data_IF_265117588741
#
_entry.id   IF_265117588741
#
_cell.length_a   1.000
_cell.length_b   1.000
_cell.length_c   1.000
_cell.angle_alpha   90.00
_cell.angle_beta   90.00
_cell.angle_gamma   90.00
#
_symmetry.space_group_name_H-M   'P 1'
#
loop_
_entity.id
_entity.type
_entity.pdbx_description
1 polymer ?
#
# COMPACT_ATOMS: atom_id res chain seq x y z
N UNK A 1 -13.46 77.75 -17.36
CA UNK A 1 -14.36 77.76 -16.95
C UNK A 1 -15.00 76.08 -16.33
N UNK A 2 -15.62 75.76 -15.10
CA UNK A 2 -15.87 74.62 -15.23
C UNK A 2 -15.89 73.09 -15.15
N UNK A 3 -15.20 72.62 -14.46
CA UNK A 3 -15.27 71.35 -13.65
C UNK A 3 -15.14 70.17 -14.33
N UNK A 4 -14.37 69.25 -13.39
CA UNK A 4 -13.99 67.94 -12.88
C UNK A 4 -15.12 67.17 -12.35
N UNK A 5 -14.96 66.08 -12.92
CA UNK A 5 -15.06 64.77 -12.04
C UNK A 5 -15.95 63.77 -12.68
N UNK A 6 -14.79 63.15 -13.19
CA UNK A 6 -14.54 61.58 -13.41
C UNK A 6 -15.02 60.80 -11.54
N UNK A 7 -16.00 60.10 -11.44
CA UNK A 7 -15.70 58.87 -10.32
C UNK A 7 -16.59 57.86 -10.79
N UNK A 8 -15.70 56.71 -10.17
CA UNK A 8 -16.08 55.41 -10.13
C UNK A 8 -16.26 55.47 -8.73
N UNK A 9 -17.35 54.94 -8.04
CA UNK A 9 -17.20 54.39 -6.44
C UNK A 9 -19.05 53.89 -6.18
N UNK A 10 -19.26 52.37 -6.05
CA UNK A 10 -19.77 51.78 -4.67
C UNK A 10 -20.96 51.75 -4.44
N UNK A 11 -21.36 51.13 -3.72
CA UNK A 11 -21.68 49.92 -2.94
C UNK A 11 -23.10 49.41 -2.84
N UNK A 12 -23.09 47.94 -2.70
CA UNK A 12 -23.62 47.13 -1.81
C UNK A 12 -25.22 46.91 -2.02
N UNK A 13 -25.61 45.46 -2.19
CA UNK A 13 -26.58 44.85 -1.33
C UNK A 13 -26.30 43.38 -1.04
N UNK A 14 -25.87 42.65 -0.48
CA UNK A 14 -25.87 41.19 0.13
C UNK A 14 -27.68 40.75 0.70
N UNK A 15 -27.96 39.88 0.27
CA UNK A 15 -28.84 38.77 1.44
C UNK A 15 -28.00 37.45 1.59
N UNK A 16 -27.54 37.44 2.63
CA UNK A 16 -27.09 35.75 3.23
C UNK A 16 -28.57 35.67 4.10
N UNK A 17 -28.88 34.30 3.44
CA UNK A 17 -29.74 33.82 4.97
C UNK A 17 -28.95 33.47 6.12
N UNK A 18 -29.61 34.01 7.34
CA UNK A 18 -28.92 33.63 8.37
C UNK A 18 -30.17 32.71 8.81
N UNK A 19 -29.66 31.25 9.18
CA UNK A 19 -30.54 30.68 10.59
C UNK A 19 -30.38 31.19 11.49
N UNK A 20 -31.35 31.71 12.65
CA UNK A 20 -31.96 31.90 13.69
C UNK A 20 -32.66 31.34 14.63
N UNK A 21 -32.12 30.48 15.60
CA UNK A 21 -33.06 29.30 16.68
C UNK A 21 -32.33 29.44 17.22
N UNK A 22 -32.89 30.66 18.28
CA UNK A 22 -32.85 30.90 20.17
C UNK A 22 -32.00 29.46 20.39
N UNK A 23 -31.08 30.10 20.94
CA UNK A 23 -29.88 29.47 21.98
C UNK A 23 -30.60 30.07 23.60
N UNK A 24 -31.46 29.43 24.31
CA UNK A 24 -32.11 29.87 26.04
C UNK A 24 -30.85 29.87 27.01
N UNK A 25 -30.12 30.31 27.16
CA UNK A 25 -29.52 30.57 28.40
C UNK A 25 -30.15 30.44 29.77
N UNK A 26 -30.33 29.22 30.61
CA UNK A 26 -30.18 29.04 31.72
C UNK A 26 -29.29 29.04 32.34
N UNK A 27 -28.94 30.09 33.45
CA UNK A 27 -28.11 30.76 34.36
C UNK A 27 -28.40 29.73 35.50
N UNK A 28 -27.76 28.71 36.29
CA UNK A 28 -27.77 28.40 37.80
C UNK A 28 -26.80 28.52 37.90
N UNK A 29 -26.53 29.54 39.22
CA UNK A 29 -25.22 29.60 40.06
C UNK A 29 -25.07 28.55 40.61
N UNK A 30 -23.62 28.54 41.18
CA UNK A 30 -23.02 27.66 42.25
C UNK A 30 -21.20 27.74 42.23
N UNK A 31 -21.48 28.41 43.93
CA UNK A 31 -20.72 29.42 44.26
C UNK A 31 -19.07 28.92 44.25
N UNK A 32 -18.45 29.84 44.29
CA UNK A 32 -16.78 29.82 44.46
C UNK A 32 -16.19 29.69 45.76
N UNK A 33 -15.66 28.52 46.44
CA UNK A 33 -14.40 28.89 47.23
C UNK A 33 -13.65 28.04 46.96
N UNK A 34 -12.00 28.32 47.35
CA UNK A 34 -10.89 28.19 46.68
C UNK A 34 -9.94 27.27 47.57
N UNK A 35 -9.73 26.59 46.77
CA UNK A 35 -8.18 25.75 48.05
C UNK A 35 -7.04 25.21 47.05
N UNK A 36 -5.99 26.05 46.68
CA UNK A 36 -4.49 25.29 46.63
C UNK A 36 -4.06 24.27 47.24
N UNK A 37 -4.02 23.50 47.09
CA UNK A 37 -2.99 22.63 47.56
C UNK A 37 -1.02 23.13 47.14
N UNK A 38 -0.55 23.04 48.34
CA UNK A 38 0.60 23.69 48.85
C UNK A 38 1.65 22.64 47.93
N UNK A 39 2.43 23.24 47.24
CA UNK A 39 4.43 22.90 46.95
C UNK A 39 4.49 21.70 48.36
N UNK A 40 4.78 20.59 48.65
CA UNK A 40 5.61 20.48 49.36
C UNK A 40 6.68 19.46 48.67
N UNK A 41 8.04 19.83 48.73
CA UNK A 41 9.13 19.52 48.48
C UNK A 41 9.95 18.75 49.55
N UNK A 42 9.49 17.27 49.36
CA UNK A 42 10.86 16.86 50.08
C UNK A 42 11.03 15.43 49.54
N UNK A 43 12.24 15.55 49.17
CA UNK A 43 12.77 14.01 48.45
C UNK A 43 12.40 12.66 49.09
N UNK A 44 12.90 11.85 48.31
CA UNK A 44 14.05 10.70 48.65
C UNK A 44 13.66 9.20 47.23
N UNK A 45 14.58 9.28 46.62
CA UNK A 45 14.99 8.13 45.93
C UNK A 45 14.05 7.33 46.33
N UNK A 46 13.68 6.20 44.78
CA UNK A 46 13.17 4.72 44.30
C UNK A 46 13.10 4.27 43.23
N UNK A 47 13.99 3.26 43.19
CA UNK A 47 14.42 2.57 41.88
C UNK A 47 13.83 1.93 41.35
N UNK A 48 13.89 1.73 39.75
CA UNK A 48 12.77 1.01 38.83
C UNK A 48 11.93 -0.49 39.72
N UNK A 49 10.53 -0.70 38.66
CA UNK A 49 10.08 -1.70 38.75
C UNK A 49 9.04 -1.23 37.31
N UNK A 50 8.40 -2.38 36.79
CA UNK A 50 7.66 -2.26 35.34
C UNK A 50 6.56 -1.83 35.28
N UNK A 51 5.89 -1.45 34.37
CA UNK A 51 4.11 -1.32 33.94
C UNK A 51 3.01 -1.93 34.79
N UNK A 52 2.61 -0.61 35.35
CA UNK A 52 1.06 -0.37 35.34
C UNK A 52 0.51 -0.08 34.02
N UNK A 53 0.02 -1.35 32.99
CA UNK A 53 -0.87 -0.74 31.92
C UNK A 53 -2.04 -0.92 32.39
N UNK A 54 -3.02 -0.02 32.51
CA UNK A 54 -4.38 -0.15 32.70
C UNK A 54 -5.27 -1.14 32.15
N UNK A 55 -5.92 -2.32 32.57
CA UNK A 55 -6.36 -3.40 31.76
C UNK A 55 -7.56 -3.19 31.22
N UNK A 56 -8.67 -1.82 31.37
CA UNK A 56 -9.44 -1.15 30.33
C UNK A 56 -8.88 -0.49 29.66
N UNK A 57 -7.75 -0.32 29.09
CA UNK A 57 -7.12 0.50 27.69
C UNK A 57 -7.80 0.16 26.40
N UNK A 58 -8.25 0.36 25.92
CA UNK A 58 -8.94 -0.28 24.36
C UNK A 58 -7.75 0.04 23.26
N UNK A 59 -6.65 0.41 23.57
CA UNK A 59 -5.70 0.38 22.90
C UNK A 59 -4.12 -0.81 23.31
N UNK A 60 -4.41 -1.57 24.17
CA UNK A 60 -3.86 -1.86 24.65
C UNK A 60 -3.40 -3.22 23.87
N UNK A 61 -3.74 -3.57 22.54
CA UNK A 61 -3.46 -4.76 21.57
C UNK A 61 -2.94 -3.71 20.31
N UNK A 62 -3.00 -2.19 20.62
CA UNK A 62 -2.62 -1.44 19.07
C UNK A 62 -0.81 -1.13 19.59
N UNK A 63 -0.34 -1.52 18.80
CA UNK A 63 1.30 -1.19 18.31
C UNK A 63 1.17 0.21 18.17
N UNK A 64 1.14 1.01 18.90
CA UNK A 64 1.39 2.46 18.73
C UNK A 64 2.45 3.30 17.29
N UNK A 65 3.43 2.49 17.26
CA UNK A 65 4.38 2.61 16.57
C UNK A 65 4.31 2.46 15.32
N UNK A 66 3.17 0.94 15.37
CA UNK A 66 2.90 0.80 13.85
C UNK A 66 2.06 1.81 13.31
N UNK A 67 1.44 2.38 13.73
CA UNK A 67 0.27 3.34 14.23
C UNK A 67 0.12 4.25 13.08
N UNK A 68 1.31 4.96 12.99
CA UNK A 68 2.22 6.31 13.13
C UNK A 68 1.56 7.13 11.51
N UNK A 69 1.78 5.89 10.65
CA UNK A 69 2.44 6.51 9.61
C UNK A 69 1.50 5.71 7.80
N UNK A 70 0.70 5.21 8.14
CA UNK A 70 -0.24 4.50 7.33
C UNK A 70 -1.91 4.77 7.04
N UNK A 71 -2.64 6.15 7.77
CA UNK A 71 -3.61 6.62 7.24
C UNK A 71 -3.69 7.13 5.92
N UNK A 72 -3.59 6.94 4.83
CA UNK A 72 -3.98 7.93 3.83
C UNK A 72 -5.11 8.62 3.63
N UNK A 73 -5.95 8.38 4.62
CA UNK A 73 -7.51 9.12 5.02
C UNK A 73 -7.55 9.97 6.48
N UNK A 74 -6.21 10.15 6.73
CA UNK A 74 -5.64 11.09 7.94
C UNK A 74 -7.15 12.04 7.95
N UNK A 75 -7.92 12.51 6.90
CA UNK A 75 -9.16 13.46 7.56
C UNK A 75 -10.37 12.72 8.05
N UNK A 76 -11.06 13.29 9.04
CA UNK A 76 -11.69 12.87 10.20
C UNK A 76 -12.02 13.52 11.57
N UNK A 77 -12.90 13.82 11.66
CA UNK A 77 -13.19 14.47 13.10
C UNK A 77 -12.89 13.45 14.12
N UNK A 78 -11.80 14.19 15.11
CA UNK A 78 -10.80 13.24 15.94
C UNK A 78 -9.76 12.44 15.44
N UNK A 79 -8.62 12.97 14.87
CA UNK A 79 -7.52 12.92 14.68
C UNK A 79 -6.35 13.51 15.37
N UNK A 80 -5.95 12.01 15.66
CA UNK A 80 -4.78 11.92 16.53
C UNK A 80 -3.14 12.02 16.18
N UNK A 81 -2.82 12.53 14.90
CA UNK A 81 -1.42 13.08 14.66
C UNK A 81 -0.55 14.36 15.28
N UNK A 82 -1.66 15.56 15.65
CA UNK A 82 -1.60 16.74 16.10
C UNK A 82 -0.94 15.74 17.28
N UNK A 83 -1.53 15.44 18.07
CA UNK A 83 -1.43 14.88 19.85
C UNK A 83 -0.20 13.89 19.78
N UNK A 84 0.11 12.99 18.99
CA UNK A 84 1.12 12.65 18.76
C UNK A 84 2.33 13.57 18.54
N UNK A 85 2.42 13.78 17.74
CA UNK A 85 3.65 15.20 17.15
C UNK A 85 3.41 15.85 18.74
N UNK A 86 2.75 16.95 19.14
CA UNK A 86 2.98 16.88 20.65
C UNK A 86 3.53 16.25 21.55
N UNK A 87 3.36 14.70 21.81
CA UNK A 87 3.69 13.77 22.93
C UNK A 87 5.17 13.53 22.43
N UNK A 88 5.55 13.49 21.27
CA UNK A 88 6.65 13.65 20.90
C UNK A 88 7.64 14.70 21.00
N UNK A 89 6.96 15.78 20.73
CA UNK A 89 8.09 16.69 20.95
C UNK A 89 7.91 17.20 22.61
N UNK A 90 6.91 16.90 23.21
CA UNK A 90 7.28 16.82 25.08
C UNK A 90 7.52 16.00 25.61
N UNK A 91 8.15 14.68 24.92
CA UNK A 91 9.22 13.62 25.37
C UNK A 91 10.45 14.25 24.90
N UNK A 92 10.70 15.05 23.78
CA UNK A 92 12.19 15.24 23.69
C UNK A 92 12.32 16.76 24.15
N UNK A 93 11.34 17.47 24.74
CA UNK A 93 11.75 18.40 25.93
C UNK A 93 12.08 18.24 26.76
N UNK A 94 11.66 17.10 27.27
CA UNK A 94 12.22 16.72 29.03
C UNK A 94 13.16 15.52 28.66
N UNK A 95 13.43 15.06 27.77
CA UNK A 95 14.62 13.77 27.65
C UNK A 95 15.68 14.76 28.11
N UNK A 96 16.26 16.09 27.42
CA UNK A 96 17.25 16.79 27.47
C UNK A 96 18.01 16.87 26.36
N UNK A 97 17.85 15.60 25.33
CA UNK A 97 19.08 15.38 24.30
C UNK A 97 17.65 15.97 23.07
N UNK A 98 17.93 17.45 22.78
CA UNK A 98 17.95 17.94 21.45
C UNK A 98 19.00 17.08 20.35
N UNK A 99 18.09 16.31 19.67
CA UNK A 99 19.00 15.90 18.52
C UNK A 99 18.37 16.42 17.00
N UNK A 100 18.67 17.67 17.45
CA UNK A 100 19.20 18.77 16.36
C UNK A 100 19.99 19.62 16.21
N UNK A 101 21.19 18.91 15.55
CA UNK A 101 22.61 19.83 15.36
C UNK A 101 22.11 20.25 13.90
N UNK A 102 21.32 21.79 14.27
CA UNK A 102 21.85 22.74 12.96
C UNK A 102 22.94 23.15 13.20
N UNK A 103 23.78 23.42 12.23
CA UNK A 103 25.10 23.60 11.80
C UNK A 103 24.62 25.23 11.86
N UNK A 104 25.30 26.07 12.88
CA UNK A 104 24.90 27.18 12.81
C UNK A 104 26.41 28.17 11.61
N UNK A 105 25.75 28.45 10.22
CA UNK A 105 26.28 29.11 9.53
C UNK A 105 27.06 30.19 10.10
N UNK A 106 28.42 30.01 10.86
CA UNK A 106 28.89 30.92 10.33
C UNK A 106 29.63 31.47 11.87
N UNK A 107 30.56 30.42 12.59
CA UNK A 107 31.85 30.35 13.45
C UNK A 107 32.72 30.03 12.88
N UNK A 108 33.91 30.45 13.20
CA UNK A 108 35.32 30.31 12.63
C UNK A 108 35.90 29.17 12.36
N UNK A 109 36.50 28.39 12.14
CA UNK A 109 37.55 27.04 12.49
C UNK A 109 38.58 27.71 12.67
N UNK A 110 39.24 27.73 14.02
CA UNK A 110 40.58 27.45 14.40
C UNK A 110 40.59 26.79 16.31
N UNK A 111 40.76 25.62 15.61
CA UNK A 111 41.29 24.61 17.11
C UNK A 111 41.36 23.29 16.64
N UNK A 112 40.84 22.90 15.73
CA UNK A 112 40.99 21.33 15.30
C UNK A 112 42.36 20.80 14.34
N UNK A 113 43.73 21.14 14.57
CA UNK A 113 45.02 20.89 14.09
C UNK A 113 45.82 20.78 15.03
N UNK A 114 45.50 19.66 16.31
CA UNK A 114 46.21 18.99 17.02
C UNK A 114 45.88 17.69 17.64
N UNK A 115 45.25 16.80 16.61
CA UNK A 115 45.18 15.36 17.06
C UNK A 115 44.68 14.46 15.98
N UNK A 116 45.57 14.62 14.74
CA UNK A 116 45.82 13.53 13.41
C UNK A 116 47.17 13.68 13.07
N UNK A 117 47.83 13.37 13.32
CA UNK A 117 49.41 12.06 12.79
C UNK A 117 49.62 11.25 13.65
N UNK A 118 49.15 10.04 13.78
CA UNK A 118 49.94 9.01 14.08
C UNK A 118 49.12 7.29 13.85
N UNK A 119 49.57 7.04 11.99
CA UNK A 119 50.13 5.82 12.00
C UNK A 119 48.51 4.95 12.04
N UNK A 120 48.02 4.32 10.73
CA UNK A 120 47.19 3.03 10.47
C UNK A 120 46.33 2.97 9.21
N UNK A 121 47.08 2.86 8.22
CA UNK A 121 46.26 1.94 7.06
C UNK A 121 45.73 1.00 7.67
N UNK A 122 44.39 0.63 8.11
CA UNK A 122 43.74 -0.67 8.32
C UNK A 122 43.24 -1.05 6.78
N UNK A 123 44.53 -1.59 6.38
CA UNK A 123 43.81 -2.72 5.89
C UNK A 123 42.43 -3.46 6.35
N UNK A 124 41.52 -2.80 5.40
CA UNK A 124 39.68 -4.15 5.96
C UNK A 124 40.28 -5.16 5.40
N UNK A 125 40.48 -6.28 6.05
CA UNK A 125 40.13 -7.59 5.87
C UNK A 125 39.35 -8.12 5.27
N UNK A 126 39.30 -8.24 4.10
CA UNK A 126 37.96 -8.77 3.40
C UNK A 126 37.27 -9.85 4.16
N UNK A 127 37.98 -10.81 5.18
CA UNK A 127 37.61 -11.60 5.85
C UNK A 127 36.51 -11.49 7.65
N UNK A 128 36.51 -9.75 7.76
CA UNK A 128 36.41 -9.67 9.15
C UNK A 128 35.32 -8.06 8.76
N UNK A 129 34.06 -8.58 7.75
CA UNK A 129 32.96 -7.81 7.35
C UNK A 129 32.25 -8.37 8.73
N UNK A 130 31.66 -7.24 9.96
CA UNK A 130 30.52 -7.56 10.74
C UNK A 130 29.59 -8.48 9.85
N UNK A 131 28.87 -9.99 10.54
CA UNK A 131 27.89 -10.67 10.06
C UNK A 131 27.17 -9.84 9.52
N UNK A 132 26.24 -9.60 8.55
CA UNK A 132 25.14 -9.14 8.27
C UNK A 132 24.44 -9.30 9.11
N UNK A 133 23.72 -8.02 10.13
CA UNK A 133 22.39 -8.51 11.05
C UNK A 133 21.27 -8.32 10.27
N UNK A 134 20.83 -9.38 9.90
CA UNK A 134 19.51 -9.62 9.33
C UNK A 134 18.09 -9.29 10.15
N UNK A 135 18.32 -9.13 11.18
CA UNK A 135 17.43 -8.65 12.50
C UNK A 135 16.76 -7.42 12.19
N UNK A 136 17.46 -6.24 11.90
CA UNK A 136 18.32 -5.06 12.04
C UNK A 136 18.05 -4.52 10.44
N UNK A 137 17.95 -5.20 9.78
CA UNK A 137 17.35 -4.89 8.58
C UNK A 137 15.79 -4.81 8.46
N UNK A 138 15.46 -6.07 8.75
CA UNK A 138 14.02 -6.69 9.15
C UNK A 138 13.20 -5.35 9.58
N UNK A 139 13.63 -4.86 10.41
CA UNK A 139 13.51 -3.68 11.66
C UNK A 139 13.08 -2.46 10.90
N UNK A 140 14.23 -2.10 10.28
CA UNK A 140 14.81 -1.14 8.99
C UNK A 140 13.43 -1.07 8.33
N UNK A 141 13.13 -2.57 7.31
CA UNK A 141 12.42 -2.46 6.40
C UNK A 141 10.63 -2.43 6.97
N UNK A 142 10.43 -2.63 8.55
CA UNK A 142 9.25 -2.57 8.86
C UNK A 142 8.57 -1.04 9.45
N UNK A 143 9.90 -0.51 9.61
CA UNK A 143 9.64 1.22 9.93
C UNK A 143 10.04 2.36 8.57
N UNK A 144 10.48 1.72 7.40
CA UNK A 144 10.94 2.97 6.49
C UNK A 144 9.98 3.35 6.06
N UNK A 145 9.64 4.37 5.71
CA UNK A 145 8.74 5.36 5.22
C UNK A 145 8.90 4.83 3.70
N UNK A 146 7.55 4.74 2.87
CA UNK A 146 7.54 4.35 1.46
C UNK A 146 7.90 5.70 0.87
N UNK A 147 8.78 6.56 0.19
CA UNK A 147 8.90 7.27 -0.69
C UNK A 147 10.00 7.22 -1.55
N UNK A 148 10.09 8.02 -2.95
CA UNK A 148 10.85 7.93 -3.89
C UNK A 148 12.28 8.34 -3.53
N UNK A 149 12.68 8.75 -2.47
CA UNK A 149 14.14 8.70 -1.85
C UNK A 149 14.44 7.70 -1.05
N UNK A 150 14.02 6.69 -0.51
CA UNK A 150 13.89 5.65 0.50
C UNK A 150 13.55 4.49 -0.31
N UNK A 151 13.39 4.37 -1.71
CA UNK A 151 12.91 3.52 -2.55
C UNK A 151 13.89 2.41 -3.12
N UNK A 152 15.12 3.07 -3.44
CA UNK A 152 16.37 2.30 -3.57
C UNK A 152 17.00 1.58 -2.36
N UNK A 153 16.55 1.86 -0.96
CA UNK A 153 17.25 1.24 0.17
C UNK A 153 15.95 0.77 0.54
N UNK A 154 14.80 0.22 0.56
CA UNK A 154 13.71 -0.47 0.57
C UNK A 154 13.76 -1.74 -0.21
N UNK A 155 14.19 -1.27 -1.87
CA UNK A 155 14.52 -2.50 -2.59
C UNK A 155 15.62 -3.20 -2.29
N UNK A 156 17.08 -2.43 -1.87
CA UNK A 156 18.19 -3.65 -1.80
C UNK A 156 17.63 -4.28 -0.35
N UNK A 157 17.27 -4.02 0.94
CA UNK A 157 16.33 -4.62 2.20
C UNK A 157 15.11 -5.53 1.76
N UNK A 158 14.32 -5.35 0.98
CA UNK A 158 13.52 -6.71 0.72
C UNK A 158 14.37 -7.21 -0.33
N UNK A 159 14.93 -7.39 -1.19
CA UNK A 159 16.08 -8.68 -1.87
C UNK A 159 17.01 -9.31 -0.62
N UNK A 160 17.63 -8.43 0.39
CA UNK A 160 18.50 -9.31 1.20
C UNK A 160 17.55 -9.79 2.19
N UNK A 161 16.25 -9.32 2.94
CA UNK A 161 15.55 -10.18 3.74
C UNK A 161 14.62 -11.00 3.30
N UNK A 162 15.15 -11.54 2.02
CA UNK A 162 14.13 -12.50 0.63
C UNK A 162 13.58 -14.37 1.37
N UNK A 163 14.99 -14.39 2.65
CA UNK A 163 14.92 -15.25 3.19
C UNK A 163 13.78 -15.44 3.90
N UNK A 164 13.56 -14.53 5.15
CA UNK A 164 12.58 -14.32 5.88
C UNK A 164 11.22 -14.46 5.32
N UNK A 165 10.66 -13.83 4.30
CA UNK A 165 9.23 -13.55 3.34
C UNK A 165 9.50 -15.30 2.80
N UNK A 166 10.21 -15.75 2.79
CA UNK A 166 10.08 -17.11 2.20
C UNK A 166 9.96 -18.37 3.03
N UNK A 167 9.81 -17.91 4.50
CA UNK A 167 9.49 -19.23 5.99
C UNK A 167 8.40 -18.80 6.29
N UNK A 168 7.89 -17.15 6.14
CA UNK A 168 6.38 -16.85 6.64
C UNK A 168 5.80 -17.31 5.27
N UNK A 169 5.94 -17.46 4.03
CA UNK A 169 4.89 -18.11 2.74
C UNK A 169 4.86 -20.09 3.32
N UNK A 170 5.96 -20.31 4.25
CA UNK A 170 6.22 -22.17 3.78
C UNK A 170 5.14 -22.28 5.01
N UNK A 171 4.79 -21.81 6.22
CA UNK A 171 4.09 -21.29 7.25
C UNK A 171 3.18 -21.03 7.17
N UNK A 172 2.34 -20.23 5.65
CA UNK A 172 1.27 -19.97 6.03
C UNK A 172 1.16 -19.02 6.49
N UNK A 173 2.32 -18.09 6.35
CA UNK A 173 1.70 -16.53 7.70
C UNK A 173 1.82 -15.27 6.49
N UNK A 174 2.40 -15.67 4.88
CA UNK A 174 2.42 -14.41 4.34
C UNK A 174 1.32 -13.37 4.76
N UNK A 175 0.10 -13.35 4.35
CA UNK A 175 -0.42 -12.38 4.67
C UNK A 175 -0.27 -11.02 6.15
N UNK A 176 -0.28 -12.08 6.80
CA UNK A 176 -0.06 -11.44 8.39
C UNK A 176 1.78 -10.76 8.43
N UNK A 177 2.94 -11.51 7.22
CA UNK A 177 3.74 -10.49 7.08
C UNK A 177 3.11 -8.95 6.30
N UNK A 178 2.62 -9.90 5.44
CA UNK A 178 2.44 -7.99 4.79
C UNK A 178 1.82 -7.01 5.02
N UNK A 179 0.70 -7.30 6.56
CA UNK A 179 0.16 -6.13 7.76
C UNK A 179 1.53 -5.73 8.34
N UNK A 180 2.49 -6.24 8.47
CA UNK A 180 3.45 -6.33 9.29
C UNK A 180 4.26 -5.08 9.01
N UNK A 181 4.22 -4.89 7.42
CA UNK A 181 5.16 -4.69 6.63
C UNK A 181 4.44 -3.11 5.97
N UNK A 182 3.78 -2.41 6.06
CA UNK A 182 3.29 -1.20 5.25
C UNK A 182 4.16 -1.12 3.75
N UNK A 183 5.78 -1.13 3.87
CA UNK A 183 6.19 -0.86 2.87
C UNK A 183 5.88 -2.02 1.42
N UNK A 184 5.17 -3.08 2.20
CA UNK A 184 4.82 -4.30 1.16
C UNK A 184 3.93 -3.98 -0.51
N UNK A 185 3.34 -2.96 0.25
CA UNK A 185 2.16 -2.64 -1.04
C UNK A 185 2.73 -1.13 -1.01
N UNK A 186 3.63 -0.78 -1.02
CA UNK A 186 4.10 0.55 -2.09
C UNK A 186 4.65 0.04 -3.54
N UNK A 187 4.76 1.45 -3.54
CA UNK A 187 5.72 1.52 -5.54
C UNK A 187 5.12 0.24 -6.44
N UNK A 188 3.86 0.76 -6.46
CA UNK A 188 2.95 0.23 -7.81
C UNK A 188 3.03 -1.25 -7.92
N UNK A 189 3.87 -2.34 -6.46
CA UNK A 189 3.42 -3.69 -6.84
C UNK A 189 5.04 -3.99 -7.00
N UNK A 190 5.96 -3.37 -7.49
CA UNK A 190 7.39 -3.16 -7.13
C UNK A 190 7.92 -4.79 -6.22
N UNK A 191 7.35 -4.19 -5.09
CA UNK A 191 8.31 -5.29 -4.15
C UNK A 191 7.69 -6.89 -4.79
N UNK A 192 6.23 -7.46 -5.14
CA UNK A 192 5.99 -8.06 -5.69
C UNK A 192 6.52 -8.59 -6.44
N UNK A 193 7.26 -7.88 -7.75
CA UNK A 193 7.50 -8.10 -8.86
C UNK A 193 8.91 -8.41 -8.34
N UNK A 194 9.82 -8.19 -7.62
CA UNK A 194 11.17 -8.98 -7.33
C UNK A 194 10.57 -9.80 -6.60
N UNK A 195 9.78 -10.52 -5.74
CA UNK A 195 9.55 -11.50 -4.89
C UNK A 195 9.47 -12.32 -6.60
N UNK A 196 8.65 -12.29 -7.10
CA UNK A 196 8.40 -12.57 -8.24
C UNK A 196 9.11 -13.50 -8.92
N UNK A 197 10.18 -12.62 -9.42
CA UNK A 197 11.74 -12.87 -9.78
C UNK A 197 12.69 -14.01 -9.58
N UNK A 198 12.51 -13.33 -7.94
CA UNK A 198 12.98 -14.85 -7.37
C UNK A 198 12.81 -16.23 -7.35
N UNK A 199 11.33 -16.32 -7.11
CA UNK A 199 11.25 -17.43 -6.94
C UNK A 199 10.92 -17.83 -8.24
N UNK A 200 10.80 -17.15 -9.61
CA UNK A 200 10.39 -17.94 -10.79
C UNK A 200 11.27 -17.22 -11.70
N UNK A 201 12.73 -17.38 -11.70
CA UNK A 201 13.76 -16.64 -12.28
C UNK A 201 13.67 -17.07 -13.83
N UNK A 202 13.43 -18.14 -14.36
CA UNK A 202 12.97 -18.45 -15.29
C UNK A 202 11.81 -18.07 -16.49
N UNK A 203 11.00 -17.62 -15.76
CA UNK A 203 9.37 -16.92 -15.96
C UNK A 203 9.57 -15.67 -16.86
N UNK A 204 8.84 -15.91 -18.12
CA UNK A 204 8.74 -14.41 -18.92
C UNK A 204 8.16 -13.26 -18.38
N UNK A 205 8.43 -12.11 -18.60
CA UNK A 205 7.57 -10.85 -18.52
C UNK A 205 6.20 -10.92 -18.82
N UNK A 206 5.15 -10.54 -18.28
CA UNK A 206 3.43 -10.69 -18.81
C UNK A 206 3.52 -9.94 -19.98
N UNK A 207 4.33 -8.47 -20.08
CA UNK A 207 3.90 -7.75 -21.13
C UNK A 207 4.46 -7.96 -22.77
N UNK A 208 6.17 -8.91 -22.25
CA UNK A 208 6.82 -9.14 -23.28
C UNK A 208 5.72 -10.20 -24.66
N UNK A 209 5.05 -11.22 -23.58
CA UNK A 209 4.37 -12.23 -24.44
C UNK A 209 2.82 -11.97 -24.79
N UNK A 210 1.87 -10.91 -24.02
CA UNK A 210 1.02 -10.66 -24.19
C UNK A 210 0.69 -9.30 -25.35
N UNK A 211 1.21 -8.72 -26.29
CA UNK A 211 1.21 -8.04 -26.99
C UNK A 211 0.72 -9.09 -28.46
N UNK A 212 1.85 -9.99 -28.83
CA UNK A 212 1.51 -10.48 -30.06
C UNK A 212 0.18 -11.71 -30.05
N UNK A 213 0.33 -12.17 -28.59
CA UNK A 213 -1.00 -12.94 -28.32
C UNK A 213 -2.32 -12.27 -28.29
N UNK A 214 -2.52 -11.12 -27.70
CA UNK A 214 -3.67 -10.49 -27.76
C UNK A 214 -4.59 -10.32 -28.89
N UNK A 215 -2.89 -9.99 -29.96
CA UNK A 215 -3.98 -9.44 -31.43
C UNK A 215 -4.39 -10.82 -31.92
N UNK A 216 -3.53 -12.43 -31.74
CA UNK A 216 -3.65 -13.42 -32.09
C UNK A 216 -5.09 -13.79 -31.73
N UNK A 217 -5.37 -13.47 -30.36
CA UNK A 217 -7.36 -13.96 -30.23
C UNK A 217 -7.77 -12.88 -30.27
N UNK A 218 -7.83 -11.75 -30.64
CA UNK A 218 -8.81 -10.44 -31.20
C UNK A 218 -9.29 -11.23 -32.93
N UNK A 219 -7.99 -11.22 -33.81
CA UNK A 219 -8.39 -11.62 -34.64
C UNK A 219 -9.00 -12.93 -35.21
N UNK A 220 -8.82 -14.18 -34.61
CA UNK A 220 -9.57 -15.60 -34.71
C UNK A 220 -10.56 -15.58 -34.02
N UNK A 221 -11.03 -14.57 -33.25
CA UNK A 221 -12.53 -15.07 -32.48
C UNK A 221 -12.78 -13.00 -32.45
N UNK A 222 -12.73 -12.39 -33.68
CA UNK A 222 -13.65 -11.04 -33.76
C UNK A 222 -14.88 -11.59 -33.73
N UNK A 223 -15.42 -12.20 -33.33
CA UNK A 223 -16.83 -12.53 -33.15
C UNK A 223 -17.51 -12.10 -32.28
N UNK A 224 -16.80 -12.68 -31.22
CA UNK A 224 -16.64 -12.74 -29.58
C UNK A 224 -16.58 -11.55 -28.57
N UNK A 225 -17.52 -11.48 -28.09
CA UNK A 225 -17.15 -10.56 -26.95
C UNK A 225 -17.27 -9.22 -27.48
N UNK A 226 -17.84 -8.41 -28.39
CA UNK A 226 -17.59 -7.38 -29.21
C UNK A 226 -18.52 -6.21 -28.52
N UNK A 227 -19.13 -6.07 -27.89
CA UNK A 227 -19.24 -5.12 -26.62
C UNK A 227 -18.17 -4.21 -25.97
N UNK A 228 -17.29 -5.54 -25.79
CA UNK A 228 -16.07 -4.72 -24.93
C UNK A 228 -15.06 -4.28 -25.72
N UNK A 229 -15.09 -2.91 -25.56
CA UNK A 229 -14.46 -1.94 -26.19
C UNK A 229 -12.86 -1.63 -25.85
N UNK A 230 -12.34 -2.46 -24.74
CA UNK A 230 -10.75 -2.54 -24.44
C UNK A 230 -10.29 -3.84 -24.62
N UNK A 231 -9.64 -3.45 -25.95
CA UNK A 231 -9.07 -4.98 -26.43
C UNK A 231 -8.06 -5.84 -25.29
N UNK A 232 -8.06 -5.33 -24.47
CA UNK A 232 -7.15 -6.47 -23.54
C UNK A 232 -8.04 -6.77 -22.57
N UNK A 233 -9.63 -6.22 -21.97
CA UNK A 233 -10.07 -6.65 -21.37
C UNK A 233 -11.10 -8.03 -22.18
N UNK A 234 -10.97 -7.21 -23.53
CA UNK A 234 -12.00 -8.37 -24.17
C UNK A 234 -11.23 -9.23 -24.70
N UNK A 235 -9.95 -9.33 -24.52
CA UNK A 235 -8.99 -10.93 -25.12
C UNK A 235 -8.80 -11.75 -24.08
N UNK A 236 -8.63 -11.09 -22.57
CA UNK A 236 -9.37 -11.51 -21.47
C UNK A 236 -10.41 -12.58 -21.23
N UNK A 237 -11.07 -11.76 -21.25
CA UNK A 237 -12.68 -12.35 -21.48
C UNK A 237 -12.66 -13.72 -22.69
N UNK A 238 -12.42 -13.53 -23.64
CA UNK A 238 -12.18 -15.02 -24.87
C UNK A 238 -11.29 -15.60 -23.91
N UNK A 239 -10.22 -15.51 -23.49
CA UNK A 239 -9.50 -16.66 -23.26
C UNK A 239 -9.73 -17.14 -21.81
N UNK A 240 -10.61 -17.04 -21.16
CA UNK A 240 -11.76 -17.51 -19.79
C UNK A 240 -12.68 -17.93 -20.37
N UNK A 241 -13.39 -17.67 -21.84
CA UNK A 241 -14.18 -18.19 -22.09
C UNK A 241 -14.06 -19.77 -22.93
N UNK A 242 -12.56 -19.40 -23.57
CA UNK A 242 -11.81 -20.38 -24.39
C UNK A 242 -11.35 -21.79 -23.53
N UNK A 243 -11.06 -21.46 -22.23
CA UNK A 243 -10.34 -22.74 -21.11
C UNK A 243 -11.28 -22.08 -19.78
N UNK A 244 -12.54 -23.23 -19.91
CA UNK A 244 -13.19 -23.37 -18.87
C UNK A 244 -12.72 -24.35 -18.27
N UNK A 245 -12.79 -24.18 -16.74
CA UNK A 245 -12.62 -25.36 -16.01
C UNK A 245 -13.88 -26.10 -16.15
N UNK A 246 -13.46 -27.63 -15.29
CA UNK A 246 -14.73 -28.53 -14.85
C UNK A 246 -15.43 -27.75 -13.50
N UNK A 247 -16.60 -28.17 -13.72
CA UNK A 247 -17.83 -27.33 -12.79
C UNK A 247 -18.00 -26.36 -12.53
N UNK A 248 -17.53 -25.25 -13.72
CA UNK A 248 -17.33 -23.64 -13.88
C UNK A 248 -18.56 -23.38 -14.49
N UNK A 249 -19.72 -24.06 -14.88
CA UNK A 249 -20.96 -23.92 -15.17
C UNK A 249 -21.74 -23.76 -14.27
N UNK A 250 -21.47 -24.38 -12.88
CA UNK A 250 -22.62 -24.71 -12.07
C UNK A 250 -22.37 -23.96 -10.78
N UNK A 251 -21.32 -23.15 -10.92
CA UNK A 251 -20.85 -22.36 -9.75
C UNK A 251 -20.62 -20.41 -10.12
N UNK A 252 -21.11 -20.21 -11.56
CA UNK A 252 -21.17 -18.97 -12.25
C UNK A 252 -22.50 -18.32 -12.18
N UNK A 253 -22.65 -17.33 -11.23
CA UNK A 253 -23.80 -16.54 -11.21
C UNK A 253 -24.03 -16.06 -12.34
N UNK A 254 -25.11 -16.62 -13.41
CA UNK A 254 -25.43 -16.05 -14.82
C UNK A 254 -25.48 -14.31 -15.15
N UNK A 255 -25.88 -13.65 -13.87
CA UNK A 255 -26.49 -12.57 -14.18
C UNK A 255 -24.64 -11.65 -13.91
N UNK A 256 -24.20 -12.07 -13.06
CA UNK A 256 -22.64 -11.36 -13.47
C UNK A 256 -21.70 -11.69 -14.26
N UNK A 257 -21.96 -12.91 -14.41
CA UNK A 257 -21.86 -13.38 -15.85
C UNK A 257 -21.76 -12.14 -16.94
N UNK A 258 -22.95 -12.18 -17.31
CA UNK A 258 -23.89 -11.67 -18.02
C UNK A 258 -23.26 -9.87 -18.73
N UNK A 259 -23.10 -9.21 -16.96
CA UNK A 259 -22.60 -8.26 -16.59
C UNK A 259 -21.23 -8.08 -17.01
N UNK A 260 -20.31 -8.93 -16.24
CA UNK A 260 -18.83 -8.72 -16.78
C UNK A 260 -18.15 -10.15 -16.55
N UNK A 261 -17.82 -10.54 -17.78
CA UNK A 261 -17.39 -12.02 -17.62
C UNK A 261 -15.81 -12.30 -17.34
N UNK A 262 -15.63 -10.93 -16.96
CA UNK A 262 -14.24 -11.13 -16.02
C UNK A 262 -14.31 -11.43 -14.18
N UNK A 263 -15.61 -11.27 -14.20
CA UNK A 263 -16.70 -11.27 -12.59
C UNK A 263 -15.60 -12.48 -11.77
N UNK A 264 -14.99 -12.12 -10.45
CA UNK A 264 -14.48 -13.06 -9.49
C UNK A 264 -12.73 -13.45 -10.63
N UNK A 265 -12.43 -12.60 -11.54
CA UNK A 265 -10.93 -12.19 -11.52
C UNK A 265 -10.12 -10.95 -11.75
N UNK A 266 -11.55 -10.23 -12.35
CA UNK A 266 -11.19 -8.76 -12.57
C UNK A 266 -12.38 -8.05 -12.10
N UNK A 267 -12.75 -6.82 -11.01
CA UNK A 267 -13.86 -6.61 -10.34
C UNK A 267 -13.54 -5.00 -10.90
N UNK A 268 -15.09 -4.44 -11.34
CA UNK A 268 -15.19 -2.90 -11.14
C UNK A 268 -15.67 -2.30 -10.01
N UNK A 269 -15.05 -1.36 -9.95
CA UNK A 269 -16.14 -0.44 -8.51
C UNK A 269 -15.97 0.96 -9.11
N UNK A 270 -17.24 1.64 -8.68
CA UNK A 270 -17.40 2.88 -8.45
C UNK A 270 -16.00 4.11 -8.30
N UNK A 271 -15.31 4.91 -9.43
CA UNK A 271 -13.91 5.76 -8.99
C UNK A 271 -13.91 6.37 -7.52
N UNK A 272 -15.09 7.03 -7.34
CA UNK A 272 -15.29 7.69 -5.63
C UNK A 272 -15.26 6.20 -4.41
N UNK A 273 -15.35 4.54 -5.06
CA UNK A 273 -15.21 3.88 -3.93
C UNK A 273 -13.89 3.37 -3.25
N UNK A 274 -13.93 3.23 -2.13
CA UNK A 274 -12.37 2.41 -1.21
C UNK A 274 -12.13 0.96 -2.26
N UNK A 275 -10.92 0.71 -2.21
CA UNK A 275 -10.81 -0.70 -2.49
C UNK A 275 -10.85 -1.23 -1.53
N UNK A 276 -11.63 -2.25 -1.54
CA UNK A 276 -11.85 -3.70 -0.57
C UNK A 276 -11.22 -3.96 0.21
N UNK A 277 -11.38 -4.10 1.22
CA UNK A 277 -10.42 -4.75 2.68
C UNK A 277 -11.02 -6.22 3.26
N UNK A 278 -12.10 -6.50 3.02
CA UNK A 278 -13.22 -7.47 3.69
C UNK A 278 -12.95 -8.49 2.98
N UNK A 279 -12.36 -8.78 1.66
CA UNK A 279 -12.27 -9.74 0.62
C UNK A 279 -11.82 -11.19 0.83
N UNK A 280 -12.17 -12.57 -0.05
CA UNK A 280 -11.76 -13.28 0.31
C UNK A 280 -10.41 -13.56 0.76
N UNK A 281 -9.91 -14.74 0.83
CA UNK A 281 -8.27 -15.20 0.91
C UNK A 281 -7.47 -15.43 -0.33
N UNK A 282 -8.22 -14.88 -1.26
CA UNK A 282 -8.00 -15.23 -3.01
C UNK A 282 -7.64 -13.77 -3.59
N UNK A 283 -6.80 -13.79 -4.28
CA UNK A 283 -5.79 -12.28 -4.94
C UNK A 283 -7.40 -12.00 -5.84
N UNK A 284 -8.04 -10.50 -5.67
CA UNK A 284 -8.63 -9.93 -6.68
C UNK A 284 -7.80 -8.89 -7.66
N UNK A 285 -8.25 -8.56 -8.92
CA UNK A 285 -7.96 -7.56 -9.04
C UNK A 285 -8.88 -6.34 -9.43
N UNK A 286 -9.12 -5.39 -8.99
CA UNK A 286 -9.60 -4.07 -8.37
C UNK A 286 -9.37 -3.06 -9.13
N UNK A 287 -10.38 -2.40 -10.12
CA UNK A 287 -10.44 -1.26 -11.16
C UNK A 287 -11.28 -0.35 -10.54
N UNK A 288 -10.92 0.86 -10.48
CA UNK A 288 -11.65 1.74 -10.82
C UNK A 288 -12.11 2.51 -11.99
N UNK A 289 -13.59 2.13 -12.17
CA UNK A 289 -14.33 2.96 -13.75
C UNK A 289 -15.67 2.23 -13.26
N UNK A 290 -15.99 2.96 -14.17
CA UNK A 290 -17.59 2.43 -15.14
C UNK A 290 -17.08 1.30 -16.14
N UNK A 291 -17.45 -0.10 -15.94
CA UNK A 291 -16.92 -1.24 -16.68
C UNK A 291 -17.38 -0.95 -17.92
N UNK A 292 -16.60 -1.13 -19.12
CA UNK A 292 -15.32 -2.18 -18.73
C UNK A 292 -13.88 -0.45 -18.90
N UNK A 293 -14.60 0.82 -18.67
CA UNK A 293 -13.13 1.44 -18.62
C UNK A 293 -12.29 1.53 -17.22
N UNK A 294 -11.55 2.12 -17.31
CA UNK A 294 -10.71 2.54 -16.64
C UNK A 294 -10.59 3.89 -16.10
N UNK A 295 -10.62 4.54 -15.22
CA UNK A 295 -10.81 5.50 -15.14
C UNK A 295 -10.19 6.15 -13.89
N UNK A 296 -10.05 5.49 -12.05
CA UNK A 296 -9.50 6.20 -11.35
C UNK A 296 -7.63 5.32 -11.17
N UNK A 297 -7.74 4.36 -11.44
CA UNK A 297 -6.51 3.46 -10.41
C UNK A 297 -6.93 2.06 -10.43
N UNK A 298 -6.16 1.38 -10.14
CA UNK A 298 -5.82 -1.01 -10.37
C UNK A 298 -5.13 -0.41 -8.87
N UNK A 299 -5.86 -1.49 -8.16
CA UNK A 299 -5.16 -2.48 -7.40
C UNK A 299 -5.58 -4.26 -7.20
N UNK A 300 -4.37 -5.00 -6.72
CA UNK A 300 -4.48 -6.38 -6.09
C UNK A 300 -4.99 -6.27 -4.24
N UNK A 301 -6.34 -6.39 -4.32
CA UNK A 301 -6.66 -7.15 -2.90
C UNK A 301 -6.40 -8.45 -3.05
N UNK A 302 -6.31 -8.40 -1.36
CA UNK A 302 -6.14 -10.29 -0.72
C UNK A 302 -6.65 -10.21 0.21
N UNK A 303 -7.66 -10.46 1.00
CA UNK A 303 -8.12 -9.93 2.35
C UNK A 303 -7.93 -8.29 2.47
N UNK A 304 -7.51 -8.01 3.64
CA UNK A 304 -7.37 -6.85 4.09
C UNK A 304 -5.95 -6.07 3.79
N UNK A 305 -5.80 -7.15 2.94
CA UNK A 305 -4.32 -6.73 1.88
C UNK A 305 -4.75 -5.58 1.24
N UNK A 306 -4.26 -4.48 0.08
CA UNK A 306 -4.21 -3.60 -0.75
C UNK A 306 -3.05 -3.26 -0.79
N UNK A 307 -3.10 -3.79 -2.60
CA UNK A 307 -1.73 -3.02 -3.01
C UNK A 307 -2.08 -2.78 -4.47
N UNK A 308 -1.73 -0.94 -4.13
CA UNK A 308 -2.60 -0.19 -5.40
C UNK A 308 -1.18 -0.25 -6.54
N UNK A 309 -1.51 -0.58 -8.34
CA UNK A 309 -0.91 -1.10 -8.94
C UNK A 309 -1.04 -0.10 -10.30
N UNK A 310 -1.35 1.83 -9.80
CA UNK A 310 -1.29 2.72 -10.96
C UNK A 310 -2.39 2.44 -11.68
N UNK A 311 -2.52 3.21 -12.62
CA UNK A 311 -4.08 3.29 -14.06
C UNK A 311 -3.90 2.47 -14.76
N UNK A 312 -2.89 1.83 -14.74
CA UNK A 312 -2.80 0.67 -16.36
C UNK A 312 -3.29 -0.93 -16.16
N UNK A 313 -4.40 -1.19 -16.43
CA UNK A 313 -4.59 -2.72 -16.43
C UNK A 313 -4.04 -3.47 -16.65
N UNK A 314 -3.47 -3.74 -17.75
CA UNK A 314 -2.85 -4.43 -18.41
C UNK A 314 -1.42 -4.50 -17.59
N UNK A 315 -0.35 -3.61 -16.72
CA UNK A 315 0.14 -3.84 -15.84
C UNK A 315 0.14 -3.95 -14.29
N UNK A 316 -1.15 -3.64 -13.69
CA UNK A 316 -1.99 -4.30 -13.12
C UNK A 316 -2.34 -5.94 -13.12
N UNK A 317 -2.16 -6.16 -14.18
CA UNK A 317 -2.67 -7.83 -14.43
C UNK A 317 -1.73 -8.69 -14.64
N UNK A 318 -0.64 -7.85 -15.10
CA UNK A 318 1.01 -8.40 -14.92
C UNK A 318 1.66 -8.68 -13.58
N UNK A 319 1.40 -7.37 -12.58
CA UNK A 319 1.24 -7.46 -10.91
C UNK A 319 0.23 -9.12 -10.60
N UNK A 320 -1.15 -8.73 -10.69
CA UNK A 320 -1.56 -9.53 -10.22
C UNK A 320 -1.60 -11.26 -10.37
N UNK A 321 -1.19 -11.63 -11.63
CA UNK A 321 -0.33 -12.70 -11.64
C UNK A 321 0.54 -13.18 -10.99
N UNK A 322 1.49 -12.41 -11.09
CA UNK A 322 2.63 -12.97 -9.68
C UNK A 322 2.46 -12.59 -8.35
N UNK A 323 0.76 -12.23 -7.84
CA UNK A 323 0.47 -12.81 -6.73
C UNK A 323 -0.30 -13.93 -6.21
N UNK A 324 -0.06 -14.72 -7.36
CA UNK A 324 -0.60 -15.78 -7.09
C UNK A 324 0.69 -17.31 -6.21
N UNK A 325 1.76 -17.21 -6.98
CA UNK A 325 3.07 -17.19 -6.83
C UNK A 325 3.50 -16.77 -5.08
N UNK A 326 3.69 -15.32 -5.43
CA UNK A 326 4.13 -15.03 -4.23
C UNK A 326 2.97 -14.93 -2.96
N UNK A 327 2.39 -14.76 -2.75
CA UNK A 327 1.16 -15.19 -1.71
C UNK A 327 0.86 -16.95 -1.52
N UNK A 328 1.71 -17.90 -2.38
CA UNK A 328 1.29 -18.91 -2.30
C UNK A 328 -0.11 -19.49 -2.27
N UNK A 329 -0.66 -18.80 -3.02
CA UNK A 329 -2.39 -18.99 -2.83
C UNK A 329 -2.61 -19.42 -4.83
N UNK A 330 -3.88 -20.83 -4.73
CA UNK A 330 -4.06 -20.90 -5.80
C UNK A 330 -5.32 -20.17 -6.09
N UNK A 331 -5.24 -19.92 -7.62
CA UNK A 331 -6.81 -19.60 -8.22
C UNK A 331 -8.48 -20.29 -7.73
N UNK A 332 -9.04 -19.44 -7.75
CA UNK A 332 -10.56 -20.13 -7.92
C UNK A 332 -10.54 -21.03 -8.93
N UNK A 333 -11.17 -22.22 -8.42
CA UNK A 333 -11.15 -23.38 -9.13
C UNK A 333 -12.10 -23.42 -10.44
N UNK A 334 -12.72 -22.23 -10.19
CA UNK A 334 -13.56 -22.22 -11.50
C UNK A 334 -12.98 -21.72 -12.77
N UNK A 335 -11.73 -20.92 -12.47
CA UNK A 335 -11.13 -20.55 -13.33
C UNK A 335 -9.23 -20.52 -13.44
N UNK A 336 -8.69 -22.03 -12.83
CA UNK A 336 -7.89 -22.65 -13.04
C UNK A 336 -7.28 -22.91 -14.26
N UNK A 337 -8.40 -23.31 -15.09
CA UNK A 337 -7.67 -23.22 -16.46
C UNK A 337 -7.17 -22.04 -17.44
N UNK A 338 -8.08 -21.06 -17.09
CA UNK A 338 -7.39 -19.24 -17.21
C UNK A 338 -6.35 -19.23 -16.83
N UNK A 339 -6.06 -19.17 -15.21
CA UNK A 339 -4.79 -19.19 -15.10
C UNK A 339 -3.29 -19.92 -15.44
N UNK A 340 -4.02 -21.20 -15.64
CA UNK A 340 -3.34 -22.45 -16.23
C UNK A 340 -2.35 -21.97 -18.05
N UNK A 341 -3.86 -21.47 -18.43
CA UNK A 341 -3.10 -20.88 -20.24
C UNK A 341 -2.59 -19.61 -20.28
N UNK A 342 -2.99 -18.64 -19.31
CA UNK A 342 -2.32 -16.85 -18.95
C UNK A 342 -0.51 -17.56 -18.52
N UNK A 343 -0.57 -18.49 -17.39
CA UNK A 343 1.13 -18.91 -16.98
C UNK A 343 1.54 -19.96 -17.77
N UNK A 344 0.95 -20.65 -18.79
CA UNK A 344 1.56 -21.22 -19.75
C UNK A 344 1.81 -20.70 -21.10
N UNK A 345 1.55 -20.00 -21.63
CA UNK A 345 0.99 -19.52 -23.15
C UNK A 345 1.95 -18.35 -22.62
N UNK A 346 2.04 -17.50 -21.89
CA UNK A 346 2.38 -15.90 -21.74
C UNK A 346 3.76 -15.84 -21.17
N UNK A 347 4.13 -16.81 -19.36
CA UNK A 347 4.71 -16.39 -18.41
C UNK A 347 5.97 -17.73 -18.73
N UNK A 348 5.24 -18.49 -19.07
CA UNK A 348 5.82 -19.86 -19.06
C UNK A 348 6.31 -20.48 -17.63
N UNK A 349 5.65 -20.11 -16.94
CA UNK A 349 5.73 -20.27 -15.48
C UNK A 349 4.40 -22.07 -15.12
N UNK A 350 3.53 -22.03 -15.94
CA UNK A 350 2.60 -23.05 -16.03
C UNK A 350 2.94 -24.16 -17.22
N UNK A 351 2.52 -25.21 -16.61
CA UNK A 351 2.23 -26.38 -17.64
C UNK A 351 0.68 -26.17 -18.24
N UNK A 352 0.71 -25.96 -19.22
CA UNK A 352 -1.11 -25.67 -20.45
C UNK A 352 -1.69 -27.17 -19.92
N UNK A 353 -2.81 -26.38 -19.74
CA UNK A 353 -3.82 -27.79 -19.90
C UNK A 353 -4.07 -28.19 -21.61
N UNK A 354 -4.33 -29.40 -21.22
CA UNK A 354 -4.99 -29.75 -22.92
C UNK A 354 -5.71 -28.33 -23.45
N UNK A 355 -6.96 -28.49 -22.93
CA UNK A 355 -7.82 -27.42 -23.34
C UNK A 355 -7.16 -25.82 -24.05
N UNK A 356 -6.20 -25.72 -22.95
CA UNK A 356 -5.16 -24.40 -23.11
C UNK A 356 -4.43 -24.52 -24.35
N UNK A 357 -4.03 -25.86 -24.51
CA UNK A 357 -3.10 -26.14 -25.44
C UNK A 357 -3.73 -26.29 -27.46
N UNK A 358 -4.79 -26.66 -27.04
CA UNK A 358 -5.91 -26.46 -28.08
C UNK A 358 -5.82 -25.33 -28.53
N UNK A 359 -6.48 -24.51 -27.45
CA UNK A 359 -6.71 -22.91 -27.85
C UNK A 359 -5.49 -22.24 -28.01
N UNK A 360 -4.06 -22.15 -27.79
CA UNK A 360 -3.25 -21.52 -28.07
C UNK A 360 -2.69 -22.11 -29.90
N UNK A 361 -2.79 -23.53 -29.96
CA UNK A 361 -2.34 -24.03 -30.90
C UNK A 361 -3.74 -23.47 -32.29
N UNK A 362 -4.84 -23.46 -31.96
CA UNK A 362 -5.48 -22.79 -32.98
C UNK A 362 -5.47 -21.24 -32.75
N UNK A 363 -4.86 -20.19 -32.73
CA UNK A 363 -3.99 -19.06 -32.68
C UNK A 363 -2.98 -18.75 -33.49
N UNK A 364 -2.50 -19.77 -33.96
CA UNK A 364 -0.88 -20.54 -34.67
C UNK A 364 -1.51 -19.96 -36.35
#
# INVERSE_FOLDING_TARGET
MENVLEVLREEDDRIVEIFHGKEEWITEEVEASPTKPQIDETNTNQINTPHNVDPNNPYKDINLEKALWFHAHARGLNRHAGRIHYRMEYLARISGERVIKRRRIGEPETDRLASTQANGEDIVDPENEPPLNLDEMVLELQFIVPNPTNKPRVVDLWKITAGKRQQSREAGEFQQFLREFPVATAYDGELITIDFRMLKPSSTEFNDGWDTLEQKILTNHSALFRELTIDFVRALAIVRFKNPSRGSKRSRNEDAALNNPLSGIVKWIPPEDDFPQDGDNIPLLVVRGCFPEVSGGCAVCWGPIVIPVGGNIKTAFGVFLQCFDVFNVAPNPSDKNFFLFIGGAITNNNTLSTTGAKFLHGLQ
#
